data_IF_860146496389
#
_entry.id   IF_860146496389
#
_cell.length_a   1.000
_cell.length_b   1.000
_cell.length_c   1.000
_cell.angle_alpha   90.00
_cell.angle_beta   90.00
_cell.angle_gamma   90.00
#
_symmetry.space_group_name_H-M   'P 1'
#
loop_
_entity.id
_entity.type
_entity.pdbx_description
1 polymer ?
#
# COMPACT_ATOMS: atom_id res chain seq x y z
N UNK A 1 -19.31 -10.52 -6.80
CA UNK A 1 -19.70 -9.36 -7.53
C UNK A 1 -20.07 -8.16 -7.42
N UNK A 2 -21.73 -8.34 -6.90
CA UNK A 2 -21.93 -7.48 -5.96
C UNK A 2 -21.25 -6.61 -5.44
N UNK A 3 -20.64 -6.83 -3.94
CA UNK A 3 -19.70 -6.40 -2.98
C UNK A 3 -19.04 -5.34 -3.84
N UNK A 4 -18.04 -5.86 -4.77
CA UNK A 4 -17.01 -5.05 -5.21
C UNK A 4 -17.85 -4.12 -6.22
N UNK A 5 -18.62 -4.32 -6.53
CA UNK A 5 -19.76 -3.06 -7.73
C UNK A 5 -19.93 -1.92 -6.54
N UNK A 6 -20.71 -3.10 -5.46
CA UNK A 6 -20.82 -1.75 -4.48
C UNK A 6 -20.06 -1.05 -3.70
N UNK A 7 -18.55 -0.78 -3.62
CA UNK A 7 -17.90 -1.14 -3.00
C UNK A 7 -16.62 0.18 -4.22
N UNK A 8 -17.18 -0.21 -5.39
CA UNK A 8 -16.17 1.04 -6.38
C UNK A 8 -17.19 1.96 -6.26
N UNK A 9 -19.18 1.76 -6.99
CA UNK A 9 -19.67 2.79 -6.47
C UNK A 9 -19.98 3.80 -5.43
N UNK A 10 -19.36 3.21 -3.97
CA UNK A 10 -19.41 3.96 -2.91
C UNK A 10 -18.37 5.07 -2.99
N UNK A 11 -17.07 4.74 -3.37
CA UNK A 11 -16.11 5.15 -4.22
C UNK A 11 -16.75 6.77 -4.87
N UNK A 12 -16.90 5.72 -6.09
CA UNK A 12 -17.08 6.91 -7.29
C UNK A 12 -18.14 8.36 -6.74
N UNK A 13 -19.35 7.70 -5.85
CA UNK A 13 -20.20 8.88 -5.29
C UNK A 13 -20.00 9.53 -4.54
N UNK A 14 -19.07 9.17 -3.22
CA UNK A 14 -18.24 10.32 -2.61
C UNK A 14 -17.27 11.00 -3.24
N UNK A 15 -16.81 10.65 -4.27
CA UNK A 15 -15.86 11.27 -4.58
C UNK A 15 -16.61 12.79 -5.96
N UNK A 16 -17.30 11.96 -6.34
CA UNK A 16 -18.24 13.38 -7.41
C UNK A 16 -18.94 13.86 -6.57
N UNK A 17 -19.45 13.70 -5.45
CA UNK A 17 -20.38 14.76 -4.73
C UNK A 17 -19.37 15.62 -4.16
N UNK A 18 -17.88 15.41 -3.36
CA UNK A 18 -16.78 16.38 -3.39
C UNK A 18 -16.58 17.27 -4.12
N UNK A 19 -16.18 16.29 -5.57
CA UNK A 19 -15.73 17.10 -6.56
C UNK A 19 -17.21 18.02 -7.07
N UNK A 20 -18.11 18.20 -6.60
CA UNK A 20 -19.29 19.11 -6.91
C UNK A 20 -19.25 20.37 -6.15
N UNK A 21 -19.18 19.22 -4.61
CA UNK A 21 -19.47 20.32 -3.63
C UNK A 21 -18.23 21.27 -3.10
N UNK A 22 -16.78 20.78 -3.33
CA UNK A 22 -15.50 21.52 -2.51
C UNK A 22 -15.12 22.80 -3.57
N UNK A 23 -15.21 22.88 -4.77
CA UNK A 23 -14.93 24.24 -5.80
C UNK A 23 -15.88 25.10 -5.24
N UNK A 24 -16.91 25.28 -5.17
CA UNK A 24 -18.08 25.82 -4.56
C UNK A 24 -17.88 26.50 -2.68
N UNK A 25 -17.01 25.79 -1.99
CA UNK A 25 -16.45 26.02 -1.12
C UNK A 25 -15.03 26.34 -0.23
N UNK A 26 -14.65 26.12 -1.47
CA UNK A 26 -13.01 26.02 -0.68
C UNK A 26 -12.37 26.66 -2.48
N UNK A 27 -12.98 27.30 -3.49
CA UNK A 27 -12.40 27.99 -4.47
C UNK A 27 -11.32 26.83 -5.55
N UNK A 28 -9.86 27.32 -5.93
CA UNK A 28 -9.29 26.66 -6.92
C UNK A 28 -8.41 25.36 -5.86
N UNK A 29 -8.13 25.94 -4.94
CA UNK A 29 -7.18 24.94 -3.98
C UNK A 29 -8.15 23.64 -3.57
N UNK A 30 -9.22 23.03 -4.14
CA UNK A 30 -9.85 22.54 -3.02
C UNK A 30 -9.50 20.67 -3.69
N UNK A 31 -8.69 20.42 -4.45
CA UNK A 31 -8.34 19.32 -5.31
C UNK A 31 -7.05 19.17 -4.29
N UNK A 32 -6.03 19.96 -4.46
CA UNK A 32 -4.93 19.85 -3.02
C UNK A 32 -5.20 19.69 -1.79
N UNK A 33 -6.20 20.44 -1.53
CA UNK A 33 -6.52 20.11 0.05
C UNK A 33 -7.42 18.74 0.49
N UNK A 34 -8.15 18.24 -0.79
CA UNK A 34 -8.65 17.04 -0.38
C UNK A 34 -7.91 15.72 -0.56
N UNK A 35 -6.75 15.90 -1.30
CA UNK A 35 -5.81 15.13 -1.58
C UNK A 35 -4.77 15.02 -0.51
N UNK A 36 -4.33 16.12 0.38
CA UNK A 36 -3.87 16.28 1.71
C UNK A 36 -4.18 15.79 2.63
N UNK A 37 -5.55 15.88 2.75
CA UNK A 37 -6.71 15.27 3.46
C UNK A 37 -6.60 13.45 3.52
N UNK A 38 -6.42 13.53 2.39
CA UNK A 38 -6.44 11.87 1.85
C UNK A 38 -5.23 11.32 2.49
N UNK A 39 -4.02 11.56 2.53
CA UNK A 39 -3.02 11.25 2.79
C UNK A 39 -3.10 10.31 4.44
N UNK A 40 -2.10 9.35 4.74
CA UNK A 40 -2.06 8.62 5.65
C UNK A 40 -2.81 7.93 6.22
N UNK A 41 -3.32 7.32 5.19
CA UNK A 41 -4.75 6.49 5.39
C UNK A 41 -3.79 5.07 5.74
N UNK A 42 -3.20 4.53 6.68
CA UNK A 42 -2.30 3.52 6.98
C UNK A 42 -2.83 2.47 7.39
N UNK A 43 -4.38 2.19 7.65
CA UNK A 43 -4.93 1.11 7.60
C UNK A 43 -5.18 0.45 5.65
N UNK A 44 -4.36 1.38 4.94
CA UNK A 44 -4.88 0.21 3.65
C UNK A 44 -3.68 -0.69 3.26
N UNK A 45 -3.92 -1.51 2.79
CA UNK A 45 -3.16 -3.47 2.95
C UNK A 45 -1.64 -2.41 2.01
N UNK A 46 -1.93 -2.01 0.71
CA UNK A 46 -1.05 -1.63 -0.31
C UNK A 46 -0.10 -0.91 0.61
N UNK A 47 -0.64 0.15 1.39
CA UNK A 47 0.03 0.89 2.73
C UNK A 47 1.45 -0.46 3.23
N UNK A 48 0.25 -1.00 4.12
CA UNK A 48 1.55 -1.61 4.80
C UNK A 48 2.25 -3.18 4.12
N UNK A 49 2.10 -3.15 3.08
CA UNK A 49 2.81 -4.26 2.70
C UNK A 49 4.42 -3.30 1.88
N UNK A 50 4.36 -2.34 1.56
CA UNK A 50 5.32 -0.97 1.55
C UNK A 50 5.98 -1.06 3.06
N UNK A 51 5.09 -0.83 4.02
CA UNK A 51 5.33 -0.53 5.03
C UNK A 51 6.54 -2.02 5.44
N UNK A 52 6.09 -3.08 5.81
CA UNK A 52 6.65 -4.62 5.67
C UNK A 52 7.49 -4.56 5.12
N UNK A 53 8.01 -4.20 3.65
CA UNK A 53 9.53 -4.03 3.33
C UNK A 53 10.23 -3.13 3.34
N UNK A 54 9.67 -2.32 3.95
CA UNK A 54 10.86 -1.13 4.44
C UNK A 54 11.18 -1.51 5.91
N UNK A 55 10.36 -2.34 6.76
CA UNK A 55 10.80 -3.66 8.01
C UNK A 55 11.89 -3.96 7.54
N UNK A 56 11.83 -5.20 6.74
CA UNK A 56 12.33 -5.93 6.04
C UNK A 56 13.77 -5.37 5.53
N UNK A 57 13.55 -4.22 4.89
CA UNK A 57 15.53 -3.50 4.78
C UNK A 57 16.29 -3.16 5.99
N UNK A 58 15.38 -2.43 7.22
CA UNK A 58 16.13 -1.99 8.44
C UNK A 58 16.48 -3.57 8.73
N UNK A 59 15.97 -4.56 9.00
CA UNK A 59 16.37 -5.93 10.14
C UNK A 59 17.58 -6.42 9.21
N UNK A 60 17.37 -6.37 7.41
CA UNK A 60 17.99 -6.76 6.74
C UNK A 60 20.04 -6.23 6.76
N UNK A 61 20.09 -4.55 7.43
CA UNK A 61 20.93 -3.85 7.72
C UNK A 61 21.40 -4.40 9.06
N UNK A 62 20.50 -4.45 9.85
CA UNK A 62 21.21 -4.75 11.55
C UNK A 62 21.58 -6.26 11.27
N UNK A 63 21.46 -7.18 10.67
CA UNK A 63 21.92 -8.23 10.52
C UNK A 63 23.01 -8.56 9.64
N UNK A 64 24.45 -8.91 9.85
CA UNK A 64 25.84 -8.35 9.22
C UNK A 64 25.90 -9.24 7.75
N UNK A 65 24.98 -10.89 8.51
CA UNK A 65 25.27 -12.38 7.28
C UNK A 65 23.95 -11.19 6.27
N UNK A 66 23.18 -10.92 6.10
CA UNK A 66 22.21 -10.36 5.48
C UNK A 66 22.63 -9.07 5.19
N UNK A 67 22.81 -8.17 4.91
CA UNK A 67 23.67 -7.01 4.89
C UNK A 67 24.60 -7.25 3.98
N UNK A 68 25.88 -8.29 4.43
CA UNK A 68 26.89 -8.73 3.20
C UNK A 68 26.46 -9.66 1.93
N UNK A 69 25.50 -9.99 2.39
CA UNK A 69 24.92 -11.05 1.52
C UNK A 69 23.67 -10.16 0.46
N UNK A 70 23.16 -8.94 0.78
CA UNK A 70 22.36 -8.48 -0.05
C UNK A 70 23.81 -6.99 -0.81
N UNK A 71 24.40 -6.81 0.01
CA UNK A 71 25.80 -5.45 -0.37
C UNK A 71 26.95 -6.21 -1.76
N UNK A 72 26.74 -7.41 -1.18
CA UNK A 72 28.08 -8.47 -1.76
C UNK A 72 27.95 -8.58 -3.37
N UNK A 73 29.18 -8.80 -4.05
CA UNK A 73 29.69 -9.00 -5.67
C UNK A 73 30.54 -10.21 -5.60
N UNK A 74 30.23 -10.95 -6.39
CA UNK A 74 29.09 -11.21 -7.35
C UNK A 74 27.88 -11.72 -6.44
N UNK A 75 26.54 -11.22 -6.90
CA UNK A 75 25.58 -11.37 -6.22
C UNK A 75 24.68 -12.63 -6.64
N UNK A 76 24.49 -13.49 -6.03
CA UNK A 76 23.65 -14.64 -6.50
C UNK A 76 22.37 -14.89 -5.34
N UNK A 77 21.30 -14.19 -5.70
CA UNK A 77 20.06 -14.03 -5.13
C UNK A 77 19.35 -15.26 -5.09
N UNK A 78 19.38 -16.60 -6.06
CA UNK A 78 18.87 -17.79 -6.08
C UNK A 78 19.70 -18.53 -4.90
N UNK A 79 20.94 -18.59 -4.03
CA UNK A 79 21.30 -18.87 -3.30
C UNK A 79 20.77 -18.54 -1.96
N UNK A 80 19.81 -17.46 -1.43
CA UNK A 80 19.27 -16.75 -0.48
C UNK A 80 18.74 -17.64 0.95
N UNK A 81 18.04 -18.78 0.79
CA UNK A 81 17.87 -19.41 1.50
C UNK A 81 18.90 -20.50 2.19
N UNK A 82 19.96 -20.87 1.23
CA UNK A 82 20.87 -21.59 1.83
C UNK A 82 22.13 -20.60 2.50
N UNK A 83 22.15 -19.49 2.38
CA UNK A 83 23.43 -18.23 3.06
C UNK A 83 22.13 -17.29 4.26
N UNK A 84 21.01 -16.72 4.14
CA UNK A 84 20.51 -16.65 4.87
C UNK A 84 19.64 -17.94 5.96
N UNK A 85 19.96 -19.27 6.28
CA UNK A 85 19.46 -19.69 7.16
C UNK A 85 19.95 -19.63 7.98
N UNK A 86 18.50 -19.86 9.51
CA UNK A 86 19.06 -18.84 10.86
C UNK A 86 18.34 -17.98 11.16
N UNK A 87 18.83 -17.03 10.14
CA UNK A 87 18.45 -15.24 10.53
C UNK A 87 17.30 -15.14 10.55
N UNK A 88 16.91 -13.73 11.24
CA UNK A 88 15.45 -13.16 11.65
C UNK A 88 15.13 -12.52 10.23
N UNK A 89 15.93 -12.31 9.41
CA UNK A 89 15.78 -11.82 8.30
C UNK A 89 14.54 -12.99 7.44
N UNK A 90 15.74 -14.02 7.08
CA UNK A 90 15.11 -14.95 6.40
C UNK A 90 13.48 -15.23 6.67
N UNK A 91 13.41 -15.35 8.21
CA UNK A 91 12.21 -15.82 8.54
C UNK A 91 10.74 -14.37 8.42
N UNK A 92 11.50 -13.57 8.56
CA UNK A 92 10.11 -12.79 8.11
C UNK A 92 10.12 -12.05 6.35
N UNK A 93 11.35 -12.67 6.06
CA UNK A 93 11.09 -12.31 4.87
C UNK A 93 10.61 -13.42 4.09
N UNK A 94 9.89 -14.73 4.56
CA UNK A 94 9.33 -15.66 4.03
C UNK A 94 7.72 -15.61 4.64
N UNK A 95 8.22 -15.11 5.58
CA UNK A 95 6.15 -14.25 6.42
C UNK A 95 5.95 -13.16 5.24
N UNK A 96 6.32 -12.47 5.01
CA UNK A 96 6.14 -11.78 4.03
C UNK A 96 5.83 -12.34 2.22
N UNK A 97 6.29 -13.12 1.78
CA UNK A 97 6.21 -13.82 1.03
C UNK A 97 4.90 -14.89 1.20
N UNK A 98 4.51 -14.99 2.04
CA UNK A 98 3.19 -15.53 2.61
C UNK A 98 2.08 -14.46 2.62
N UNK A 99 2.39 -13.53 3.02
CA UNK A 99 1.35 -12.53 3.26
C UNK A 99 1.26 -11.80 2.12
N UNK A 100 2.02 -11.59 1.17
CA UNK A 100 1.85 -10.81 0.34
C UNK A 100 2.18 -11.38 -1.56
N UNK A 101 2.25 -13.19 -1.28
CA UNK A 101 3.38 -13.59 -2.25
C UNK A 101 2.10 -13.88 -3.63
N UNK A 102 0.66 -14.26 -3.39
CA UNK A 102 -0.43 -13.55 -4.26
C UNK A 102 -0.06 -12.37 -5.08
N UNK A 103 0.26 -11.76 -4.68
CA UNK A 103 0.37 -10.71 -5.25
C UNK A 103 1.31 -10.28 -6.41
N UNK A 104 1.20 -9.21 -7.57
CA UNK A 104 2.23 -8.79 -8.29
C UNK A 104 2.07 -7.82 -9.08
N UNK A 105 3.20 -7.26 -10.60
CA UNK A 105 2.63 -6.19 -11.75
C UNK A 105 1.59 -6.29 -12.01
N UNK A 106 1.25 -7.48 -12.59
CA UNK A 106 0.14 -7.76 -13.92
C UNK A 106 -1.23 -8.53 -12.94
N UNK A 107 -1.40 -7.82 -11.98
CA UNK A 107 -2.61 -9.41 -11.07
C UNK A 107 -3.69 -9.44 -11.50
N UNK A 108 -4.02 -8.82 -12.73
CA UNK A 108 -5.62 -9.09 -13.81
C UNK A 108 -4.97 -10.05 -14.59
N UNK A 109 -3.40 -10.13 -15.06
CA UNK A 109 -3.02 -11.50 -15.84
C UNK A 109 -2.70 -12.53 -15.34
N UNK A 110 -3.04 -13.86 -15.88
CA UNK A 110 -2.87 -15.25 -15.13
C UNK A 110 -1.81 -15.53 -15.37
N UNK A 111 -1.17 -15.08 -16.32
CA UNK A 111 0.26 -15.22 -17.05
C UNK A 111 1.36 -14.69 -16.22
N UNK A 112 1.10 -13.10 -15.62
CA UNK A 112 1.66 -12.67 -15.03
C UNK A 112 2.12 -13.21 -13.65
N UNK A 113 3.51 -13.22 -13.92
CA UNK A 113 4.60 -13.80 -12.28
C UNK A 113 3.90 -12.93 -10.80
N UNK A 114 3.85 -13.86 -9.70
CA UNK A 114 3.62 -13.65 -8.59
C UNK A 114 4.70 -13.26 -7.73
N UNK A 115 4.77 -12.69 -6.91
CA UNK A 115 5.47 -12.54 -5.91
C UNK A 115 6.39 -13.75 -5.43
N UNK A 116 5.33 -15.07 -5.87
CA UNK A 116 5.90 -16.11 -4.68
C UNK A 116 6.46 -17.36 -5.85
N UNK A 117 6.15 -17.07 -6.90
CA UNK A 117 6.68 -17.54 -8.14
C UNK A 117 8.60 -16.98 -8.49
N UNK A 118 8.85 -15.57 -7.80
CA UNK A 118 9.86 -15.15 -7.76
C UNK A 118 10.24 -14.30 -6.83
N UNK A 119 10.19 -14.26 -5.73
CA UNK A 119 10.98 -14.26 -4.34
C UNK A 119 12.28 -13.45 -4.46
N UNK A 120 13.05 -13.76 -5.17
CA UNK A 120 14.24 -13.16 -5.38
C UNK A 120 14.69 -11.53 -5.97
N UNK A 121 13.51 -11.48 -6.75
CA UNK A 121 12.91 -10.26 -7.30
C UNK A 121 12.60 -8.85 -6.41
N UNK A 122 12.03 -9.98 -4.91
CA UNK A 122 11.91 -8.45 -4.15
C UNK A 122 13.59 -8.44 -3.55
N UNK A 123 14.36 -9.42 -3.01
CA UNK A 123 15.51 -9.20 -2.34
C UNK A 123 16.46 -8.12 -3.46
N UNK A 124 15.97 -8.34 -4.84
CA UNK A 124 16.66 -7.21 -5.64
C UNK A 124 15.90 -5.93 -5.08
N UNK A 125 14.91 -5.54 -4.82
CA UNK A 125 14.13 -4.30 -4.30
C UNK A 125 15.03 -3.48 -3.08
N UNK A 126 15.08 -4.74 -2.17
CA UNK A 126 15.67 -4.65 -1.07
C UNK A 126 17.21 -4.06 -0.48
N UNK A 127 18.12 -4.97 -1.78
CA UNK A 127 19.31 -4.37 -1.97
C UNK A 127 19.28 -2.70 -2.72
N UNK A 128 18.32 -2.52 -3.13
CA UNK A 128 18.93 -0.93 -3.85
C UNK A 128 17.94 -0.38 -1.97
N UNK A 129 16.79 -0.52 -1.53
CA UNK A 129 16.52 -0.02 -0.74
C UNK A 129 17.78 0.14 0.94
N UNK A 130 18.23 -0.98 0.82
CA UNK A 130 19.52 -0.93 1.67
C UNK A 130 20.75 0.59 1.38
N UNK A 131 20.94 0.50 0.10
CA UNK A 131 22.10 1.48 -0.37
C UNK A 131 21.44 3.12 -0.45
N UNK A 132 19.91 2.67 -0.34
CA UNK A 132 19.63 4.20 -0.06
C UNK A 132 18.51 4.35 0.60
N UNK A 133 18.92 4.60 2.15
CA UNK A 133 18.12 4.55 3.66
C UNK A 133 16.89 5.42 3.04
N UNK A 134 15.71 5.20 3.56
CA UNK A 134 14.33 5.39 3.38
C UNK A 134 13.91 6.08 4.73
N UNK A 135 13.39 7.43 4.72
CA UNK A 135 12.78 7.60 6.04
C UNK A 135 11.47 6.42 6.50
N UNK A 136 11.94 6.17 8.22
CA UNK A 136 10.95 5.20 8.90
C UNK A 136 10.12 5.15 8.74
N UNK A 137 9.33 4.05 8.62
CA UNK A 137 8.05 4.06 9.18
C UNK A 137 7.55 5.40 9.75
N UNK A 138 7.64 5.52 10.99
CA UNK A 138 7.12 6.06 11.73
C UNK A 138 7.02 7.88 11.75
N UNK A 139 8.34 8.14 10.58
CA UNK A 139 8.45 9.83 10.15
C UNK A 139 7.54 10.05 9.22
N UNK A 140 7.21 8.90 8.02
CA UNK A 140 6.72 8.53 6.64
C UNK A 140 5.20 9.06 7.24
N UNK A 141 4.36 8.41 8.44
CA UNK A 141 3.50 8.06 8.99
C UNK A 141 2.76 9.45 9.53
N UNK A 142 4.11 10.29 10.69
CA UNK A 142 3.76 11.37 11.34
C UNK A 142 3.93 12.76 10.67
N UNK A 143 4.67 12.84 9.24
CA UNK A 143 4.97 13.36 8.04
C UNK A 143 3.44 13.72 7.49
N UNK A 144 2.69 12.15 6.91
CA UNK A 144 1.16 12.13 6.12
C UNK A 144 0.32 12.35 7.28
N UNK A 145 0.58 12.09 8.30
CA UNK A 145 -0.83 13.17 9.38
C UNK A 145 -0.59 14.18 9.71
N UNK A 146 0.67 15.07 9.53
CA UNK A 146 0.84 16.45 9.96
C UNK A 146 -0.27 17.09 8.57
N UNK A 147 0.43 16.60 7.50
CA UNK A 147 -0.82 16.65 6.22
C UNK A 147 -1.35 16.74 5.96
N UNK A 148 -2.26 15.57 6.51
CA UNK A 148 -3.80 15.95 6.65
C UNK A 148 -4.37 16.44 7.67
N UNK A 149 -4.29 16.90 8.83
CA UNK A 149 -4.55 17.61 9.92
C UNK A 149 -4.26 19.20 9.94
N UNK A 150 -3.30 19.34 8.59
CA UNK A 150 -3.50 20.94 8.93
C UNK A 150 -4.27 20.91 7.34
N UNK A 151 -4.46 20.50 6.40
CA UNK A 151 -5.40 20.17 5.61
C UNK A 151 -6.89 20.37 6.22
N UNK A 152 -7.17 19.62 7.05
CA UNK A 152 -8.63 19.28 7.60
C UNK A 152 -8.63 20.48 8.18
N UNK A 153 -7.98 21.10 8.83
CA UNK A 153 -7.96 22.35 9.63
C UNK A 153 -8.20 23.54 8.84
N UNK A 154 -7.59 23.34 7.48
CA UNK A 154 -7.36 24.56 6.40
C UNK A 154 -8.81 24.38 6.08
N UNK A 155 -9.13 23.24 5.28
CA UNK A 155 -10.79 23.38 5.20
C UNK A 155 -11.50 23.52 5.95
N UNK A 156 -11.75 23.37 7.61
CA UNK A 156 -12.54 23.80 8.32
C UNK A 156 -12.55 25.25 8.73
N UNK A 157 -11.40 25.84 8.53
CA UNK A 157 -11.39 27.28 8.98
C UNK A 157 -11.84 28.11 7.60
N UNK A 158 -11.57 27.90 6.31
CA UNK A 158 -12.23 28.23 4.91
C UNK A 158 -13.31 29.50 5.20
N UNK A 159 -13.43 30.59 5.07
CA UNK A 159 -14.54 31.70 5.17
C UNK A 159 -15.38 31.00 4.45
N UNK A 160 -16.66 30.38 4.91
CA UNK A 160 -18.11 30.43 4.49
C UNK A 160 -17.81 28.82 4.61
N UNK A 161 -17.17 28.06 5.10
CA UNK A 161 -17.69 26.82 5.74
C UNK A 161 -18.49 27.01 7.06
N UNK A 162 -20.16 27.01 6.79
CA UNK A 162 -20.75 27.14 7.83
C UNK A 162 -21.16 25.47 8.48
N UNK A 163 -21.15 25.46 9.51
CA UNK A 163 -21.53 24.50 10.18
C UNK A 163 -22.04 23.28 9.62
N UNK A 164 -23.09 23.46 8.70
CA UNK A 164 -23.73 22.53 7.82
C UNK A 164 -23.06 21.92 6.97
N UNK A 165 -22.15 22.82 6.23
CA UNK A 165 -21.38 22.84 4.98
C UNK A 165 -19.78 21.83 5.67
N UNK A 166 -19.45 21.97 6.74
CA UNK A 166 -18.37 21.18 7.68
C UNK A 166 -19.21 19.65 8.04
N UNK A 167 -20.14 19.39 8.39
CA UNK A 167 -21.34 18.18 8.94
C UNK A 167 -21.00 17.69 7.31
N UNK A 168 -21.44 18.11 6.67
CA UNK A 168 -21.62 17.58 4.63
C UNK A 168 -20.26 16.93 4.80
N UNK A 169 -19.43 17.72 4.64
CA UNK A 169 -18.26 17.28 3.83
C UNK A 169 -17.33 16.53 4.87
N UNK A 170 -17.83 16.53 6.34
CA UNK A 170 -16.76 15.36 7.71
C UNK A 170 -17.34 14.03 7.20
N UNK A 171 -18.97 14.08 6.52
CA UNK A 171 -19.92 12.90 6.76
C UNK A 171 -18.96 11.75 4.89
N UNK A 172 -19.10 12.73 3.89
CA UNK A 172 -18.45 12.45 2.76
C UNK A 172 -17.65 11.62 2.84
N UNK A 173 -16.61 12.81 3.36
CA UNK A 173 -15.13 12.05 3.67
C UNK A 173 -14.67 11.31 4.56
N UNK A 174 -15.20 10.71 5.49
CA UNK A 174 -15.36 9.61 6.34
C UNK A 174 -15.96 8.36 5.52
N UNK A 175 -17.04 8.69 4.85
CA UNK A 175 -17.53 7.57 3.67
C UNK A 175 -16.74 7.61 2.67
N UNK A 176 -15.99 8.20 2.17
CA UNK A 176 -14.97 8.25 0.93
C UNK A 176 -13.87 7.56 1.71
N UNK A 177 -13.05 7.73 3.10
CA UNK A 177 -11.51 6.87 3.37
C UNK A 177 -12.23 5.92 4.04
N UNK A 178 -13.50 5.48 4.22
CA UNK A 178 -13.82 3.80 4.29
C UNK A 178 -14.28 2.78 3.19
N UNK A 179 -14.70 3.62 2.22
CA UNK A 179 -14.71 2.89 1.04
C UNK A 179 -13.44 2.39 0.26
N UNK A 180 -12.26 3.45 0.35
CA UNK A 180 -10.88 3.51 -0.15
C UNK A 180 -10.40 2.03 0.83
N UNK A 181 -10.76 1.94 2.16
CA UNK A 181 -9.91 1.44 2.74
C UNK A 181 -10.80 -0.40 2.49
N UNK A 182 -11.86 -0.33 2.11
CA UNK A 182 -12.74 -1.58 1.55
C UNK A 182 -12.50 -1.95 0.35
N UNK A 183 -11.95 -1.22 -0.66
CA UNK A 183 -11.72 -1.22 -1.79
C UNK A 183 -10.36 -2.12 -2.10
N UNK A 184 -9.64 -1.50 -1.40
CA UNK A 184 -7.90 -2.00 -0.71
C UNK A 184 -8.13 -3.49 -0.76
N UNK A 185 -9.05 -3.63 0.62
CA UNK A 185 -8.85 -5.22 1.47
C UNK A 185 -9.77 -5.93 0.25
N UNK A 186 -10.44 -6.10 -0.40
CA UNK A 186 -11.51 -6.43 -1.09
C UNK A 186 -9.99 -7.02 -2.37
N UNK A 187 -9.88 -5.63 -3.06
CA UNK A 187 -9.11 -6.08 -3.83
C UNK A 187 -7.60 -6.79 -3.14
N UNK A 188 -7.48 -6.63 -2.03
CA UNK A 188 -6.87 -7.82 -1.66
C UNK A 188 -7.02 -9.41 -1.41
N UNK A 189 -7.86 -9.42 -1.32
CA UNK A 189 -9.00 -10.81 -0.66
C UNK A 189 -9.39 -11.78 -2.14
N UNK A 190 -9.58 -10.24 -3.48
CA UNK A 190 -9.62 -10.53 -4.47
C UNK A 190 -9.05 -11.51 -5.65
N UNK A 191 -7.45 -10.64 -5.02
CA UNK A 191 -5.93 -11.87 -5.66
C UNK A 191 -5.54 -12.93 -5.13
N UNK A 192 -6.65 -13.47 -4.35
CA UNK A 192 -5.77 -14.39 -3.17
C UNK A 192 -7.04 -15.95 -4.23
N UNK A 193 -7.71 -15.23 -4.61
CA UNK A 193 -8.81 -16.12 -5.52
C UNK A 193 -8.31 -16.57 -6.91
N UNK A 194 -7.74 -15.48 -6.95
CA UNK A 194 -7.23 -14.89 -8.40
C UNK A 194 -5.81 -16.11 -8.88
N UNK A 195 -5.15 -15.91 -7.72
CA UNK A 195 -3.68 -16.57 -7.56
C UNK A 195 -4.17 -18.42 -7.28
N UNK A 196 -5.07 -18.70 -6.67
CA UNK A 196 -5.27 -20.02 -6.71
C UNK A 196 -5.92 -20.33 -7.82
N UNK A 197 -7.48 -19.47 -8.43
CA UNK A 197 -6.87 -20.05 -9.91
C UNK A 197 -6.05 -20.00 -11.12
N UNK A 198 -5.05 -19.38 -10.79
CA UNK A 198 -4.05 -19.35 -12.01
C UNK A 198 -3.08 -20.70 -11.96
N UNK A 199 -2.50 -20.48 -10.63
CA UNK A 199 -2.08 -22.20 -9.71
C UNK A 199 -2.54 -23.15 -10.36
N UNK A 200 -4.14 -23.44 -10.24
CA UNK A 200 -5.05 -24.59 -10.84
C UNK A 200 -5.00 -24.48 -12.93
N UNK A 201 -4.63 -23.03 -13.66
CA UNK A 201 -4.86 -23.32 -14.75
C UNK A 201 -3.31 -24.11 -14.68
N UNK A 202 -2.45 -23.13 -14.07
CA UNK A 202 -1.15 -23.69 -14.69
C UNK A 202 -0.67 -25.08 -14.89
N UNK A 203 -1.29 -25.92 -13.18
CA UNK A 203 -1.04 -27.32 -13.12
C UNK A 203 -1.83 -28.41 -14.46
N UNK A 204 -2.76 -27.77 -14.89
CA UNK A 204 -3.79 -28.35 -15.77
C UNK A 204 -2.86 -28.02 -16.99
N UNK A 205 -2.08 -27.39 -17.55
CA UNK A 205 -1.27 -26.84 -18.58
C UNK A 205 -0.20 -27.61 -19.08
N UNK A 206 0.33 -28.41 -17.68
CA UNK A 206 1.62 -28.97 -17.65
C UNK A 206 0.95 -30.59 -17.74
#
# INVERSE_FOLDING_TARGET
HELTFGIAGGVAQSLDTLDQLLPRWLGSDWRTLLNDALQGQGTVISAQQIFRLAELAELARSEPVTEAFLSGEPWSPSEFRQVLKGTEFLRAFESYVEDYGHRGLGESDVMSPRIADNPEAILAVLRMQISAPSPDRKTILSRQETIRTAALRTIKQRRGLRLDRWAIFSWWYRRLCRFFALREANRHHLMYYSAAARNLLLHLGD
#
